data_IF_508608680605
#
_entry.id   IF_508608680605
#
_cell.length_a   1.000
_cell.length_b   1.000
_cell.length_c   1.000
_cell.angle_alpha   90.00
_cell.angle_beta   90.00
_cell.angle_gamma   90.00
#
_symmetry.space_group_name_H-M   'P 1'
#
loop_
_entity.id
_entity.type
_entity.pdbx_description
1 polymer ?
#
# COMPACT_ATOMS: atom_id res chain seq x y z
N UNK A 1 -18.02 -10.06 -23.89
CA UNK A 1 -16.99 -10.62 -22.89
C UNK A 1 -15.78 -9.42 -23.26
N UNK A 2 -15.11 -8.85 -21.57
CA UNK A 2 -14.30 -7.41 -21.93
C UNK A 2 -13.68 -8.78 -22.15
N UNK A 3 -12.49 -8.07 -22.70
CA UNK A 3 -11.11 -8.30 -23.66
C UNK A 3 -9.98 -8.33 -22.10
N UNK A 4 -9.47 -9.00 -21.67
CA UNK A 4 -8.18 -8.53 -20.82
C UNK A 4 -7.39 -7.57 -21.53
N UNK A 5 -7.24 -6.56 -19.63
CA UNK A 5 -6.31 -5.39 -20.75
C UNK A 5 -4.88 -5.72 -20.42
N UNK A 6 -4.33 -6.27 -20.67
CA UNK A 6 -2.99 -7.46 -20.57
C UNK A 6 -3.26 -8.66 -21.05
N UNK A 7 -2.41 -9.02 -21.93
CA UNK A 7 -1.86 -10.20 -21.73
C UNK A 7 -0.65 -10.84 -22.40
N UNK A 8 0.53 -11.52 -22.08
CA UNK A 8 1.76 -12.34 -22.57
C UNK A 8 2.10 -13.46 -21.57
N UNK A 9 2.96 -14.10 -22.39
CA UNK A 9 4.03 -15.02 -21.65
C UNK A 9 5.18 -14.45 -20.62
N UNK A 10 4.88 -14.97 -19.37
CA UNK A 10 5.77 -14.34 -18.54
C UNK A 10 7.18 -14.40 -18.34
N UNK A 11 8.03 -15.48 -19.60
CA UNK A 11 9.02 -15.73 -20.06
C UNK A 11 9.81 -14.95 -20.80
N UNK A 12 8.74 -14.42 -21.30
CA UNK A 12 9.00 -12.89 -22.07
C UNK A 12 9.06 -11.88 -21.49
N UNK A 13 7.10 -11.63 -21.02
CA UNK A 13 7.41 -10.50 -20.80
C UNK A 13 7.02 -10.51 -19.02
N UNK A 14 7.98 -10.44 -17.86
CA UNK A 14 7.93 -10.56 -16.72
C UNK A 14 7.70 -9.61 -15.96
N UNK A 15 7.78 -7.85 -16.66
CA UNK A 15 6.61 -7.09 -16.11
C UNK A 15 5.10 -7.15 -16.26
N UNK A 16 4.76 -7.41 -17.10
CA UNK A 16 3.35 -7.93 -17.35
C UNK A 16 2.86 -8.55 -16.59
N UNK A 17 3.34 -9.53 -16.21
CA UNK A 17 3.74 -10.89 -15.46
C UNK A 17 3.45 -10.27 -13.52
N UNK A 18 4.24 -9.07 -13.22
CA UNK A 18 4.73 -8.62 -12.33
C UNK A 18 3.25 -7.55 -11.87
N UNK A 19 3.04 -7.02 -13.06
CA UNK A 19 1.92 -6.27 -12.77
C UNK A 19 0.54 -7.04 -12.37
N UNK A 20 0.47 -7.95 -13.54
CA UNK A 20 -0.63 -9.06 -13.15
C UNK A 20 -0.57 -9.51 -11.88
N UNK A 21 0.25 -9.82 -11.11
CA UNK A 21 0.34 -10.42 -9.21
C UNK A 21 -0.12 -9.42 -8.25
N UNK A 22 0.62 -7.95 -8.74
CA UNK A 22 0.19 -7.35 -8.27
C UNK A 22 -1.37 -6.81 -7.79
N UNK A 23 -2.44 -7.37 -8.86
CA UNK A 23 -4.38 -7.67 -8.36
C UNK A 23 -4.41 -8.04 -7.34
N UNK A 24 -3.69 -9.17 -6.89
CA UNK A 24 -3.85 -9.91 -5.28
C UNK A 24 -3.33 -8.56 -4.22
N UNK A 25 -4.32 -8.56 -3.29
CA UNK A 25 -4.44 -7.67 -2.18
C UNK A 25 -3.80 -8.56 -1.35
N UNK A 26 -2.92 -7.82 -0.75
CA UNK A 26 -2.17 -8.40 0.73
C UNK A 26 -2.37 -7.43 1.94
N UNK A 27 -1.58 -8.11 2.82
CA UNK A 27 -1.67 -7.48 4.03
C UNK A 27 0.13 -7.21 3.84
N UNK A 28 0.71 -6.37 4.48
CA UNK A 28 1.81 -6.06 4.79
C UNK A 28 2.43 -6.98 6.02
N UNK A 29 4.02 -7.56 5.94
CA UNK A 29 4.62 -8.32 7.18
C UNK A 29 5.84 -7.97 6.80
N UNK A 30 6.73 -7.53 8.56
CA UNK A 30 8.05 -7.75 8.46
C UNK A 30 8.42 -8.84 9.37
N UNK A 31 9.33 -9.68 8.40
CA UNK A 31 9.36 -10.61 9.04
C UNK A 31 10.98 -10.91 9.12
N UNK A 32 11.01 -11.05 10.71
CA UNK A 32 12.38 -10.95 11.07
C UNK A 32 12.82 -12.30 11.80
N UNK A 33 13.97 -12.36 12.28
CA UNK A 33 15.27 -13.98 12.92
C UNK A 33 16.29 -13.06 13.49
N UNK A 34 16.51 -14.05 14.45
CA UNK A 34 18.18 -13.07 15.15
C UNK A 34 18.28 -14.75 14.99
N UNK A 35 20.14 -14.40 14.26
CA UNK A 35 21.24 -15.63 14.08
C UNK A 35 22.83 -15.07 14.52
N UNK A 36 23.00 -15.73 15.76
CA UNK A 36 24.63 -14.92 16.53
C UNK A 36 24.46 -13.83 16.95
N UNK A 37 23.05 -13.60 17.71
CA UNK A 37 22.89 -12.28 18.36
C UNK A 37 22.88 -11.32 17.44
N UNK A 38 22.87 -11.56 15.97
CA UNK A 38 22.61 -10.47 15.20
C UNK A 38 20.96 -10.56 14.76
N UNK A 39 20.34 -9.08 14.60
CA UNK A 39 18.38 -9.16 14.20
C UNK A 39 18.67 -9.24 12.76
N UNK A 40 17.86 -9.79 12.18
CA UNK A 40 17.92 -9.38 10.27
C UNK A 40 16.16 -9.32 10.24
N UNK A 41 15.75 -8.00 9.42
CA UNK A 41 14.28 -7.96 9.02
C UNK A 41 13.97 -7.83 7.93
N UNK A 42 12.70 -8.38 7.21
CA UNK A 42 12.64 -7.52 5.68
C UNK A 42 11.13 -7.70 5.93
N UNK A 43 10.39 -6.52 5.28
CA UNK A 43 9.95 -6.33 4.46
C UNK A 43 8.56 -7.46 3.52
N UNK A 44 7.91 -8.24 3.71
CA UNK A 44 7.62 -9.35 2.99
C UNK A 44 5.45 -9.01 2.72
N UNK A 45 5.17 -9.03 1.63
CA UNK A 45 3.52 -9.33 1.07
C UNK A 45 3.51 -10.88 0.97
N UNK A 46 4.56 -12.02 0.60
CA UNK A 46 4.23 -13.28 0.27
C UNK A 46 3.77 -13.97 1.34
N UNK A 47 3.70 -13.68 3.03
CA UNK A 47 2.95 -13.87 3.68
C UNK A 47 1.73 -15.01 3.64
N UNK A 48 1.35 -16.31 3.89
CA UNK A 48 0.40 -16.73 4.19
C UNK A 48 -0.18 -17.73 5.18
N UNK A 49 -1.22 -18.34 5.03
CA UNK A 49 -1.46 -19.53 5.88
C UNK A 49 -1.81 -20.52 5.94
N UNK A 50 -1.18 -21.81 5.70
CA UNK A 50 -1.22 -23.08 5.41
C UNK A 50 -2.33 -23.71 5.80
N UNK A 51 -2.12 -24.00 7.17
CA UNK A 51 -2.54 -25.11 8.07
C UNK A 51 -3.12 -24.36 9.58
N UNK A 52 -4.27 -25.18 10.11
CA UNK A 52 -5.02 -24.63 11.33
C UNK A 52 -4.29 -25.55 12.25
N UNK A 53 -4.49 -26.96 11.53
CA UNK A 53 -3.68 -28.29 12.51
C UNK A 53 -3.30 -29.43 11.79
N UNK A 54 -1.46 -29.16 11.92
CA UNK A 54 -0.92 -28.11 13.47
C UNK A 54 -0.88 -26.79 12.43
N UNK A 55 -0.96 -25.76 13.21
CA UNK A 55 -0.77 -24.11 13.00
C UNK A 55 0.91 -23.44 11.69
N UNK A 56 -0.16 -23.66 10.98
CA UNK A 56 1.16 -23.79 9.58
C UNK A 56 0.74 -22.37 9.05
N UNK A 57 1.86 -21.74 8.64
CA UNK A 57 2.41 -20.23 7.74
C UNK A 57 3.34 -20.71 6.77
N UNK A 58 3.19 -19.72 5.66
CA UNK A 58 4.58 -20.12 4.98
C UNK A 58 5.04 -18.14 4.32
N UNK A 59 6.29 -18.11 3.93
CA UNK A 59 6.72 -16.51 3.30
C UNK A 59 7.79 -17.29 2.44
N UNK A 60 8.00 -16.49 1.58
CA UNK A 60 8.89 -16.38 0.47
C UNK A 60 10.40 -15.22 0.78
N UNK A 61 11.29 -15.85 0.28
CA UNK A 61 12.51 -14.81 0.26
C UNK A 61 13.11 -14.73 -0.75
N UNK A 62 13.66 -13.81 -1.27
CA UNK A 62 14.78 -13.61 -2.55
C UNK A 62 16.02 -14.28 -1.89
N UNK A 63 16.54 -14.69 -3.20
CA UNK A 63 17.74 -15.62 -2.91
C UNK A 63 18.96 -14.66 -3.09
N UNK A 64 18.70 -13.08 -3.34
CA UNK A 64 19.81 -11.74 -3.54
C UNK A 64 19.47 -11.17 -2.43
N UNK A 65 18.79 -11.57 -1.15
CA UNK A 65 18.50 -10.54 -0.36
C UNK A 65 19.45 -11.33 0.75
N UNK A 66 19.80 -9.38 1.10
CA UNK A 66 20.87 -9.27 1.92
C UNK A 66 20.60 -10.51 3.45
N UNK A 67 19.84 -10.53 3.65
CA UNK A 67 19.32 -11.06 4.63
C UNK A 67 18.76 -12.89 4.51
N UNK A 68 19.32 -13.16 3.65
CA UNK A 68 18.73 -14.77 2.71
C UNK A 68 19.71 -15.72 3.40
N UNK A 69 21.25 -15.60 3.71
CA UNK A 69 21.82 -16.47 5.20
C UNK A 69 20.92 -17.04 6.12
N UNK A 70 20.93 -15.60 7.07
CA UNK A 70 20.12 -15.45 7.91
C UNK A 70 19.25 -16.26 7.84
N UNK A 71 17.69 -16.47 7.22
CA UNK A 71 16.37 -16.80 6.99
C UNK A 71 17.52 -17.75 6.91
N UNK A 72 17.75 -17.98 5.69
CA UNK A 72 17.91 -20.31 4.94
C UNK A 72 18.41 -20.71 6.39
N UNK A 73 18.94 -20.52 7.21
CA UNK A 73 19.76 -21.31 8.37
C UNK A 73 19.08 -21.00 9.94
N UNK A 74 17.54 -19.98 9.35
CA UNK A 74 17.30 -19.47 10.81
C UNK A 74 16.11 -20.89 11.61
N UNK A 75 16.08 -21.59 13.20
CA UNK A 75 15.31 -22.42 13.66
C UNK A 75 14.22 -20.94 13.94
N UNK A 76 13.97 -20.24 14.33
CA UNK A 76 12.76 -19.42 14.56
C UNK A 76 13.07 -17.98 13.26
N UNK A 77 11.51 -17.85 13.14
CA UNK A 77 11.88 -16.45 12.86
C UNK A 77 10.25 -15.98 13.87
N UNK A 78 10.06 -14.35 13.41
CA UNK A 78 8.60 -13.72 13.64
C UNK A 78 8.13 -13.25 12.71
N UNK A 79 6.28 -13.47 12.57
CA UNK A 79 5.94 -12.70 11.38
C UNK A 79 5.16 -11.02 12.21
N UNK A 80 5.45 -10.72 11.73
CA UNK A 80 4.91 -8.82 12.39
C UNK A 80 4.24 -8.44 11.42
N UNK A 81 2.51 -8.44 11.61
CA UNK A 81 1.80 -7.83 10.57
C UNK A 81 1.59 -6.46 11.24
N UNK A 82 1.88 -5.31 9.82
CA UNK A 82 2.16 -4.04 10.29
C UNK A 82 0.52 -3.71 10.24
N UNK A 83 -0.14 -2.32 10.83
CA UNK A 83 -1.07 -2.11 11.25
C UNK A 83 -0.99 -0.72 10.39
N UNK A 84 -2.06 -0.03 9.45
CA UNK A 84 -1.95 0.63 8.84
C UNK A 84 -1.53 2.07 8.70
N UNK A 85 -1.09 2.39 10.34
CA UNK A 85 -0.14 3.93 10.54
C UNK A 85 1.59 3.51 10.26
N UNK A 86 2.32 2.13 10.42
CA UNK A 86 3.19 1.72 9.51
C UNK A 86 3.63 1.57 8.53
N UNK A 87 3.63 2.68 7.70
CA UNK A 87 3.89 2.71 6.64
C UNK A 87 6.04 2.86 6.83
N UNK A 88 6.12 3.60 7.53
CA UNK A 88 7.47 4.00 7.62
C UNK A 88 8.23 2.66 8.12
N UNK A 89 7.62 1.84 9.00
CA UNK A 89 8.36 0.70 9.19
C UNK A 89 8.16 -0.18 7.75
N UNK A 90 7.43 -0.31 7.42
CA UNK A 90 7.45 -1.38 5.81
C UNK A 90 8.37 -0.62 4.99
N UNK A 91 8.33 0.43 4.90
CA UNK A 91 9.83 1.22 3.76
C UNK A 91 10.98 0.98 4.69
N UNK A 92 11.32 1.20 5.92
CA UNK A 92 12.20 1.06 6.59
C UNK A 92 13.14 -0.79 6.37
N UNK A 93 12.43 -1.64 6.53
CA UNK A 93 12.78 -3.22 6.54
C UNK A 93 12.50 -3.60 4.78
N UNK A 94 12.06 -2.37 4.30
CA UNK A 94 12.24 -3.07 2.47
C UNK A 94 13.27 -2.38 1.93
N UNK A 95 13.92 -1.35 2.38
CA UNK A 95 15.44 -0.68 2.13
C UNK A 95 16.83 -1.45 2.44
N UNK A 96 17.55 -1.59 1.62
CA UNK A 96 18.86 -2.24 1.98
C UNK A 96 19.33 -0.97 2.75
N UNK A 97 19.96 -1.39 3.50
CA UNK A 97 20.59 -0.52 4.72
C UNK A 97 21.72 -1.10 6.02
N UNK A 98 22.45 -0.92 6.35
CA UNK A 98 22.87 -1.11 8.05
C UNK A 98 21.71 -1.07 9.52
N UNK A 99 21.50 -1.17 10.64
CA UNK A 99 20.78 -1.28 11.63
C UNK A 99 19.65 -0.90 11.19
N UNK A 100 18.66 -2.01 10.77
CA UNK A 100 17.14 -1.67 10.80
C UNK A 100 16.72 -1.56 11.87
N UNK A 101 17.08 -1.81 12.96
CA UNK A 101 16.45 -1.90 14.26
C UNK A 101 17.02 -1.24 15.66
N UNK A 102 17.91 -0.28 15.42
CA UNK A 102 18.71 0.31 16.00
C UNK A 102 18.41 1.11 17.19
N UNK A 103 17.01 2.00 16.75
CA UNK A 103 16.42 2.91 17.35
C UNK A 103 14.73 2.20 17.53
N UNK A 104 14.60 0.79 17.49
CA UNK A 104 12.74 0.15 17.55
C UNK A 104 12.65 -0.26 18.85
N UNK A 105 12.15 -0.01 19.48
CA UNK A 105 11.51 -0.80 20.49
C UNK A 105 11.02 -2.10 20.23
N UNK A 106 11.56 -3.23 20.62
CA UNK A 106 11.49 -5.01 20.19
C UNK A 106 11.64 -5.67 20.85
N UNK A 107 10.65 -6.48 21.48
CA UNK A 107 10.80 -7.68 22.26
C UNK A 107 11.61 -9.05 21.85
N UNK A 108 12.18 -9.68 22.34
CA UNK A 108 12.65 -10.85 21.88
C UNK A 108 11.83 -11.98 21.86
N UNK A 109 10.89 -12.45 20.92
CA UNK A 109 10.23 -13.80 21.10
C UNK A 109 11.36 -14.87 21.02
N UNK A 110 10.49 -16.05 20.84
CA UNK A 110 10.98 -17.11 20.58
C UNK A 110 11.91 -17.38 19.40
N UNK A 111 13.33 -18.01 20.52
CA UNK A 111 14.73 -18.03 19.36
C UNK A 111 14.98 -16.48 19.15
N UNK A 112 15.05 -15.56 20.22
CA UNK A 112 15.17 -14.26 20.28
C UNK A 112 14.82 -13.51 18.66
N UNK A 113 13.40 -13.73 18.21
CA UNK A 113 13.24 -13.20 16.83
C UNK A 113 12.20 -12.03 17.01
N UNK A 114 12.99 -10.48 16.69
CA UNK A 114 12.44 -9.52 17.18
C UNK A 114 10.68 -9.30 16.49
N UNK A 115 10.07 -9.16 17.83
CA UNK A 115 8.41 -8.57 17.61
C UNK A 115 8.40 -7.29 17.81
N UNK A 116 7.38 -6.39 16.67
CA UNK A 116 7.29 -5.34 16.67
C UNK A 116 6.54 -4.41 17.46
N UNK A 117 6.33 -3.62 17.93
CA UNK A 117 5.56 -2.95 18.69
C UNK A 117 4.31 -2.00 17.76
N UNK A 118 3.28 -2.10 18.40
CA UNK A 118 2.28 -1.66 17.73
C UNK A 118 1.32 -2.42 16.59
N UNK A 119 2.38 -3.51 16.37
CA UNK A 119 1.38 -4.36 15.17
C UNK A 119 -0.26 -4.90 15.01
N UNK A 120 -0.46 -4.55 13.99
CA UNK A 120 -1.68 -5.45 14.02
C UNK A 120 -1.61 -7.12 14.30
N UNK A 121 -0.53 -7.64 14.44
CA UNK A 121 -0.88 -9.21 15.21
C UNK A 121 0.75 -9.50 14.70
N UNK A 122 1.43 -10.46 15.83
CA UNK A 122 2.18 -10.99 15.63
C UNK A 122 2.54 -12.61 16.02
N UNK A 123 3.38 -13.38 14.77
CA UNK A 123 3.28 -14.66 15.07
C UNK A 123 4.89 -14.95 15.46
N UNK A 124 5.23 -16.11 16.67
CA UNK A 124 6.37 -16.39 16.79
C UNK A 124 6.40 -17.93 16.59
N UNK A 125 7.47 -18.39 15.19
CA UNK A 125 7.27 -19.31 14.60
C UNK A 125 8.73 -20.45 14.71
N UNK A 126 8.71 -21.69 14.74
CA UNK A 126 9.57 -22.27 14.37
C UNK A 126 9.71 -22.94 13.55
N UNK A 127 10.70 -22.28 12.41
CA UNK A 127 11.12 -23.06 10.84
C UNK A 127 11.15 -24.59 10.89
N UNK A 128 10.09 -25.03 10.01
CA UNK A 128 10.04 -26.04 10.19
C UNK A 128 10.40 -27.08 8.92
N UNK A 129 10.45 -26.03 7.87
CA UNK A 129 10.96 -26.80 6.51
C UNK A 129 11.00 -25.35 5.35
N UNK A 130 12.15 -25.38 4.68
CA UNK A 130 12.27 -24.97 3.44
C UNK A 130 12.23 -25.38 2.34
N UNK A 131 11.69 -24.59 1.51
CA UNK A 131 11.65 -25.66 0.01
C UNK A 131 12.11 -24.46 -1.30
N UNK A 132 12.82 -25.02 -2.18
CA UNK A 132 13.06 -24.06 -3.39
C UNK A 132 11.56 -23.66 -4.52
N UNK A 133 11.64 -22.42 -4.06
CA UNK A 133 10.83 -21.30 -4.88
C UNK A 133 11.36 -20.98 -6.33
N UNK A 134 12.55 -21.13 -7.05
CA UNK A 134 13.10 -20.58 -8.60
C UNK A 134 13.70 -19.37 -8.07
N UNK A 135 13.38 -18.23 -7.78
CA UNK A 135 14.32 -17.29 -7.01
C UNK A 135 13.78 -17.03 -5.92
N UNK A 136 13.11 -17.46 -5.19
CA UNK A 136 12.98 -17.22 -3.89
C UNK A 136 13.40 -18.35 -2.98
N UNK A 137 13.47 -18.57 -1.80
CA UNK A 137 13.34 -19.98 -0.81
C UNK A 137 11.64 -19.81 0.09
N UNK A 138 11.36 -20.70 -0.69
CA UNK A 138 9.59 -20.84 0.57
C UNK A 138 10.55 -21.12 1.90
N UNK A 139 10.13 -20.57 3.06
CA UNK A 139 10.09 -20.95 4.77
C UNK A 139 8.41 -21.03 5.22
N UNK A 140 8.17 -22.66 5.96
CA UNK A 140 7.25 -22.77 6.26
C UNK A 140 7.40 -23.14 7.73
N UNK A 141 6.75 -22.28 8.30
CA UNK A 141 6.60 -22.52 10.33
C UNK A 141 5.34 -22.96 10.94
N UNK A 142 6.06 -23.29 11.53
CA UNK A 142 4.73 -23.55 12.81
C UNK A 142 4.81 -22.91 13.79
N UNK A 143 3.48 -21.88 14.28
CA UNK A 143 3.44 -21.31 14.63
C UNK A 143 3.14 -21.41 16.46
N UNK A 144 3.97 -21.25 17.08
CA UNK A 144 4.11 -21.38 18.34
C UNK A 144 3.49 -20.21 19.32
N UNK A 145 3.72 -18.89 19.37
CA UNK A 145 2.59 -18.31 19.90
C UNK A 145 2.21 -17.04 18.77
N UNK A 146 1.32 -16.67 19.04
CA UNK A 146 0.83 -15.74 18.82
C UNK A 146 0.64 -14.54 19.38
N UNK A 147 0.34 -12.86 18.94
CA UNK A 147 -0.71 -11.80 19.69
C UNK A 147 -1.53 -11.32 18.49
N UNK A 148 -2.29 -11.06 19.14
CA UNK A 148 -3.51 -10.46 17.92
C UNK A 148 -3.87 -8.65 19.06
N UNK A 149 -3.90 -7.75 18.13
CA UNK A 149 -4.16 -6.42 18.67
C UNK A 149 -5.46 -5.96 17.61
N UNK A 150 -6.47 -4.99 18.17
CA UNK A 150 -7.09 -4.47 17.81
C UNK A 150 -6.93 -2.96 17.04
N UNK A 151 -6.24 -3.48 15.98
CA UNK A 151 -6.01 -2.31 14.55
C UNK A 151 -6.09 -2.62 13.41
N UNK A 152 -6.40 -1.57 12.60
CA UNK A 152 -6.41 -1.58 11.03
C UNK A 152 -5.27 -2.34 10.55
N UNK A 153 -5.13 -3.88 9.84
CA UNK A 153 -3.82 -3.91 8.89
C UNK A 153 -3.68 -2.95 7.98
N UNK A 154 -2.58 -2.38 7.35
CA UNK A 154 -1.43 -1.94 6.75
C UNK A 154 -1.65 -3.07 5.01
N UNK A 155 -2.65 -2.80 4.27
CA UNK A 155 -3.31 -3.46 3.03
C UNK A 155 -2.04 -2.68 2.06
N UNK A 156 -1.56 -3.60 1.00
CA UNK A 156 -0.60 -3.38 -0.05
C UNK A 156 -1.13 -4.18 -1.55
N UNK A 157 -1.54 -2.99 -2.64
CA UNK A 157 -2.16 -4.05 -3.79
C UNK A 157 -1.45 -2.48 -4.74
N UNK A 158 -1.33 -3.17 -6.09
CA UNK A 158 -1.04 -2.31 -7.53
C UNK A 158 0.33 -1.75 -7.36
N UNK A 159 1.18 -2.25 -6.32
CA UNK A 159 2.35 -1.37 -5.73
C UNK A 159 2.81 -0.55 -4.78
N UNK A 160 1.37 -0.83 -4.41
CA UNK A 160 0.88 0.75 -3.67
C UNK A 160 0.17 0.41 -1.58
N UNK A 161 0.29 0.98 -1.11
CA UNK A 161 -0.28 1.14 0.20
C UNK A 161 -1.67 1.64 -0.10
N UNK A 162 -2.78 0.78 0.92
CA UNK A 162 -3.77 0.83 0.68
C UNK A 162 -4.53 0.68 2.32
N UNK A 163 -6.02 1.65 2.48
CA UNK A 163 -6.53 1.14 3.73
C UNK A 163 -7.66 0.31 3.68
N UNK A 164 -7.95 -0.78 4.79
CA UNK A 164 -8.84 -1.15 4.43
C UNK A 164 -10.19 -0.52 5.04
N UNK A 165 -11.38 -0.59 3.96
CA UNK A 165 -12.71 0.13 4.36
C UNK A 165 -13.72 -0.89 3.71
N UNK A 166 -14.95 -0.84 4.80
CA UNK A 166 -15.94 -2.04 4.90
C UNK A 166 -16.56 -1.65 3.76
N UNK A 167 -16.59 -3.09 2.80
CA UNK A 167 -17.45 -3.15 1.57
C UNK A 167 -19.04 -2.78 1.86
N UNK A 168 -19.53 -2.22 0.76
CA UNK A 168 -20.41 -1.09 1.30
C UNK A 168 -21.65 -2.10 0.79
N UNK A 169 -21.94 -2.90 0.55
CA UNK A 169 -22.82 -3.85 -0.26
C UNK A 169 -22.79 -5.14 1.02
N UNK A 170 -22.13 -5.77 1.90
CA UNK A 170 -22.12 -6.37 3.15
C UNK A 170 -23.30 -5.84 3.54
N UNK A 171 -23.46 -5.22 3.66
CA UNK A 171 -25.32 -4.34 4.53
C UNK A 171 -26.21 -5.39 3.78
N UNK A 172 -25.95 -5.21 2.20
CA UNK A 172 -26.94 -5.56 1.38
C UNK A 172 -27.42 -7.36 1.72
N UNK A 173 -26.60 -7.69 1.60
CA UNK A 173 -26.68 -9.32 2.19
C UNK A 173 -26.75 -9.39 3.84
N UNK A 174 -26.93 -8.78 4.54
CA UNK A 174 -27.58 -8.63 5.92
C UNK A 174 -28.94 -8.83 6.00
N UNK A 175 -29.61 -8.60 4.97
CA UNK A 175 -31.57 -8.89 4.65
C UNK A 175 -32.05 -9.47 4.78
N UNK A 176 -31.92 -10.00 6.31
CA UNK A 176 -33.20 -11.20 6.64
C UNK A 176 -33.92 -9.74 7.93
N UNK A 177 -34.57 -9.61 7.80
CA UNK A 177 -35.55 -8.72 7.97
C UNK A 177 -35.20 -7.34 8.11
N UNK A 178 -35.76 -6.76 7.44
CA UNK A 178 -35.76 -5.12 7.03
C UNK A 178 -37.03 -4.56 8.12
N UNK A 179 -36.14 -5.01 9.57
CA UNK A 179 -37.52 -4.30 10.56
C UNK A 179 -36.88 -3.54 11.27
N UNK A 180 -36.90 -2.04 10.69
CA UNK A 180 -36.60 -0.79 12.10
C UNK A 180 -35.52 -0.93 12.64
N UNK A 181 -34.03 -0.06 12.13
CA UNK A 181 -33.27 0.17 13.10
C UNK A 181 -33.26 1.65 12.57
N UNK A 182 -34.11 2.82 12.65
CA UNK A 182 -33.92 3.83 12.59
C UNK A 182 -33.09 4.72 11.28
N UNK A 183 -33.47 5.69 10.91
CA UNK A 183 -33.06 6.62 9.40
C UNK A 183 -32.12 7.13 10.01
N UNK A 184 -31.23 7.54 11.64
CA UNK A 184 -30.31 8.00 11.92
C UNK A 184 -28.87 7.66 11.56
N UNK A 185 -28.94 6.28 11.24
CA UNK A 185 -27.22 5.28 10.78
C UNK A 185 -27.12 6.30 9.33
N UNK A 186 -28.16 5.99 8.67
CA UNK A 186 -28.11 6.13 6.97
C UNK A 186 -27.73 8.27 6.95
N UNK A 187 -27.78 8.92 8.12
CA UNK A 187 -27.74 10.32 8.11
C UNK A 187 -26.10 10.32 8.74
N UNK A 188 -25.70 9.74 9.43
CA UNK A 188 -24.08 9.67 9.69
C UNK A 188 -23.57 10.67 8.64
N UNK A 189 -22.82 11.71 8.66
CA UNK A 189 -21.86 12.19 7.66
C UNK A 189 -21.04 10.94 7.21
N UNK A 190 -20.33 10.38 8.20
CA UNK A 190 -18.89 9.29 7.15
C UNK A 190 -19.51 8.12 6.92
N UNK A 191 -20.67 7.85 6.59
CA UNK A 191 -21.25 6.71 6.25
C UNK A 191 -21.64 7.32 4.23
N UNK A 192 -22.09 8.86 4.34
CA UNK A 192 -22.54 9.17 3.77
C UNK A 192 -21.32 9.42 2.63
N UNK A 193 -19.89 9.76 3.45
CA UNK A 193 -18.31 10.04 2.76
C UNK A 193 -18.33 9.43 2.29
N UNK A 194 -18.18 7.55 2.88
CA UNK A 194 -17.64 6.81 2.61
C UNK A 194 -18.56 6.04 0.92
N UNK A 195 -19.84 6.45 0.92
CA UNK A 195 -20.59 6.05 -0.20
C UNK A 195 -20.80 6.93 -1.23
N UNK A 196 -20.17 8.53 -1.01
CA UNK A 196 -19.92 9.82 -2.15
C UNK A 196 -18.49 9.22 -2.59
N UNK A 197 -17.55 8.76 -1.63
CA UNK A 197 -16.07 8.45 -1.89
C UNK A 197 -15.95 7.43 -2.50
N UNK A 198 -16.94 6.30 -2.71
CA UNK A 198 -16.91 5.20 -3.80
C UNK A 198 -17.26 4.94 -5.17
N UNK A 199 -18.50 6.33 -5.19
CA UNK A 199 -19.02 6.54 -6.33
C UNK A 199 -18.19 7.12 -6.98
N UNK A 200 -17.81 8.28 -6.78
CA UNK A 200 -17.31 9.70 -7.41
C UNK A 200 -15.54 8.47 -7.84
N UNK A 201 -14.82 7.68 -6.90
CA UNK A 201 -13.79 7.27 -7.31
C UNK A 201 -14.24 5.64 -8.72
N UNK A 202 -15.26 5.02 -8.25
CA UNK A 202 -15.26 4.21 -9.46
C UNK A 202 -15.91 5.26 -10.79
N UNK A 203 -16.54 6.12 -11.02
CA UNK A 203 -16.84 6.99 -12.09
C UNK A 203 -15.18 7.34 -12.94
N UNK A 204 -14.43 7.81 -11.63
CA UNK A 204 -13.17 8.68 -11.72
C UNK A 204 -12.38 7.36 -12.83
N UNK A 205 -12.06 6.33 -12.34
CA UNK A 205 -11.56 5.22 -12.86
C UNK A 205 -12.24 4.80 -14.56
N UNK A 206 -13.69 4.70 -14.31
CA UNK A 206 -13.67 4.36 -15.47
C UNK A 206 -14.00 5.70 -17.22
N UNK A 207 -13.73 6.93 -16.26
CA UNK A 207 -13.39 7.80 -17.36
C UNK A 207 -11.96 7.64 -17.95
N UNK A 208 -11.28 7.62 -16.96
CA UNK A 208 -9.77 7.62 -17.02
C UNK A 208 -9.18 5.92 -18.25
N UNK A 209 -10.21 5.09 -17.98
CA UNK A 209 -10.13 3.73 -19.37
C UNK A 209 -10.56 4.32 -20.44
N UNK A 210 -11.44 5.00 -20.67
CA UNK A 210 -12.17 5.36 -21.64
C UNK A 210 -11.59 6.39 -22.70
N UNK A 211 -11.14 7.64 -22.07
CA UNK A 211 -10.81 8.63 -22.93
C UNK A 211 -9.32 8.10 -22.76
N UNK A 212 -8.07 7.48 -22.52
CA UNK A 212 -7.01 6.44 -23.01
C UNK A 212 -6.05 7.89 -22.89
N UNK A 213 -6.14 8.59 -21.93
CA UNK A 213 -5.02 9.78 -20.94
C UNK A 213 -3.50 9.19 -21.85
N UNK A 214 -2.82 7.93 -21.81
CA UNK A 214 -1.79 7.45 -21.91
C UNK A 214 -1.20 7.21 -20.65
N UNK A 215 -1.66 6.82 -19.69
CA UNK A 215 -0.69 7.65 -18.39
C UNK A 215 -1.69 6.34 -17.25
N UNK A 216 -1.20 5.68 -16.06
CA UNK A 216 -1.44 4.71 -15.21
C UNK A 216 -2.16 6.27 -14.52
N UNK A 217 -2.49 5.53 -13.44
CA UNK A 217 -3.32 6.44 -12.21
C UNK A 217 -1.86 7.20 -11.44
N UNK A 218 -1.09 6.33 -11.26
CA UNK A 218 0.51 6.04 -10.47
C UNK A 218 1.22 7.20 -10.58
N UNK A 219 1.27 7.12 -12.42
CA UNK A 219 2.14 8.10 -13.49
C UNK A 219 1.62 9.76 -13.25
N UNK A 220 0.09 9.14 -13.11
CA UNK A 220 -0.67 10.81 -12.63
C UNK A 220 -0.39 11.72 -11.40
N UNK A 221 0.04 10.70 -10.81
CA UNK A 221 0.08 11.27 -9.15
C UNK A 221 1.64 12.28 -9.18
N UNK A 222 3.26 10.92 -9.62
CA UNK A 222 3.95 11.27 -9.85
C UNK A 222 4.22 12.53 -10.49
N UNK A 223 3.33 12.65 -11.29
CA UNK A 223 3.23 14.42 -12.14
C UNK A 223 2.91 15.28 -11.05
N UNK A 224 1.73 14.83 -10.31
CA UNK A 224 0.93 16.03 -9.67
C UNK A 224 1.93 16.31 -8.47
N UNK A 225 3.18 15.17 -7.90
CA UNK A 225 3.46 15.58 -6.70
C UNK A 225 5.01 16.69 -7.22
N UNK A 226 5.52 15.88 -8.22
CA UNK A 226 6.45 16.96 -9.02
C UNK A 226 6.18 18.30 -9.20
N UNK A 227 5.06 18.07 -9.83
CA UNK A 227 4.24 20.03 -10.05
C UNK A 227 4.23 20.59 -8.51
N UNK A 228 3.56 20.21 -7.52
CA UNK A 228 3.43 20.56 -6.27
C UNK A 228 4.66 21.04 -5.28
N UNK A 229 5.58 19.94 -5.03
CA UNK A 229 6.79 20.07 -4.94
C UNK A 229 7.67 19.98 -5.58
N UNK A 230 8.49 20.87 -6.52
CA UNK A 230 9.20 20.70 -7.72
C UNK A 230 11.05 20.71 -6.74
N UNK A 231 11.81 19.86 -7.52
CA UNK A 231 13.28 19.66 -7.12
C UNK A 231 13.61 19.02 -6.09
N UNK A 232 12.58 18.34 -5.33
CA UNK A 232 12.05 16.77 -4.44
C UNK A 232 12.94 15.64 -5.37
N UNK A 233 13.44 14.88 -4.34
CA UNK A 233 14.00 13.75 -4.68
C UNK A 233 12.88 12.68 -4.50
N UNK A 234 13.22 11.72 -5.33
CA UNK A 234 11.96 10.93 -5.27
C UNK A 234 11.30 10.28 -3.49
N UNK A 235 12.70 9.90 -2.63
CA UNK A 235 12.62 9.56 -1.64
C UNK A 235 11.25 10.80 -0.97
N UNK A 236 11.76 12.25 -1.00
CA UNK A 236 10.72 13.37 -0.59
C UNK A 236 9.45 13.21 -1.30
N UNK A 237 9.10 12.54 -2.66
CA UNK A 237 8.06 12.57 -2.82
C UNK A 237 7.26 11.01 -2.52
N UNK A 238 7.85 10.62 -2.39
CA UNK A 238 7.54 8.72 -1.98
C UNK A 238 6.27 8.99 -0.96
N UNK A 239 6.03 9.71 0.11
CA UNK A 239 4.92 9.95 1.03
C UNK A 239 3.56 10.51 0.35
N UNK A 240 3.43 11.06 -0.80
CA UNK A 240 2.55 11.55 -1.82
C UNK A 240 1.66 10.89 -2.91
N UNK A 241 3.09 9.25 -2.85
CA UNK A 241 2.99 8.25 -3.78
C UNK A 241 1.96 7.15 -3.45
N UNK A 242 1.78 6.79 -2.09
CA UNK A 242 1.49 5.94 -1.38
C UNK A 242 1.93 4.20 -2.03
N UNK A 243 3.16 4.60 -2.57
CA UNK A 243 3.84 3.50 -3.21
C UNK A 243 5.27 3.31 -2.02
N UNK A 244 5.48 1.73 -2.40
CA UNK A 244 6.90 1.54 -1.68
C UNK A 244 7.70 1.71 -2.54
N UNK A 245 9.21 1.66 -2.44
CA UNK A 245 10.27 2.31 -2.56
C UNK A 245 10.48 1.79 -4.15
N UNK A 246 10.49 0.37 -4.29
CA UNK A 246 10.56 -0.59 -5.67
C UNK A 246 10.00 0.19 -6.78
N UNK A 247 8.08 0.05 -6.20
CA UNK A 247 7.52 0.57 -7.33
C UNK A 247 7.37 2.07 -7.85
N UNK A 248 7.67 2.67 -6.91
CA UNK A 248 8.34 4.33 -6.68
C UNK A 248 9.45 4.35 -7.74
N UNK A 249 10.67 3.54 -7.44
CA UNK A 249 11.67 3.94 -8.63
C UNK A 249 11.39 3.66 -10.31
N UNK A 250 10.78 2.23 -10.51
CA UNK A 250 10.03 1.73 -11.07
C UNK A 250 8.96 2.49 -11.74
N UNK A 251 7.94 3.44 -11.16
CA UNK A 251 7.25 4.38 -12.00
C UNK A 251 7.96 6.00 -12.43
N UNK A 252 9.01 6.14 -11.57
CA UNK A 252 9.84 6.93 -12.16
C UNK A 252 11.08 6.63 -12.93
N UNK A 253 11.17 5.65 -13.18
CA UNK A 253 11.70 5.59 -14.54
C UNK A 253 10.98 5.03 -15.58
N UNK A 254 9.84 4.85 -15.62
CA UNK A 254 8.19 4.95 -16.46
C UNK A 254 7.98 6.37 -16.83
N UNK A 255 8.20 7.17 -16.17
CA UNK A 255 7.78 8.62 -16.58
C UNK A 255 8.80 9.62 -17.23
N UNK A 256 10.24 8.84 -16.88
CA UNK A 256 11.89 9.56 -17.43
C UNK A 256 11.54 9.11 -18.96
N UNK A 257 10.93 7.81 -19.30
CA UNK A 257 11.22 6.98 -20.18
C UNK A 257 9.98 7.64 -21.72
N UNK A 258 9.20 8.25 -20.69
CA UNK A 258 8.19 8.93 -21.62
C UNK A 258 8.39 10.18 -22.09
N UNK A 259 9.45 11.04 -21.25
CA UNK A 259 9.90 12.60 -21.46
C UNK A 259 9.31 13.12 -20.59
N UNK A 260 8.60 12.75 -20.07
CA UNK A 260 7.27 14.00 -18.84
C UNK A 260 8.65 14.16 -17.89
N UNK A 261 9.29 13.77 -17.43
CA UNK A 261 10.01 14.20 -15.88
C UNK A 261 11.53 13.75 -16.35
N UNK A 262 12.07 15.12 -16.33
CA UNK A 262 13.37 14.96 -16.00
C UNK A 262 14.52 14.96 -14.43
N UNK A 263 15.32 13.82 -14.47
CA UNK A 263 15.82 13.93 -12.95
C UNK A 263 17.40 14.83 -13.55
N UNK A 264 17.62 15.23 -12.78
CA UNK A 264 19.08 16.18 -12.19
C UNK A 264 20.21 15.24 -11.64
N UNK A 265 21.27 15.86 -11.77
CA UNK A 265 22.65 15.26 -11.29
C UNK A 265 22.77 14.91 -9.47
N UNK A 266 21.82 15.55 -8.99
CA UNK A 266 21.29 15.12 -7.67
C UNK A 266 19.95 14.58 -7.38
N UNK A 267 19.36 13.62 -8.38
CA UNK A 267 18.62 13.21 -8.11
C UNK A 267 17.18 14.12 -7.71
N UNK A 268 17.03 15.23 -8.10
CA UNK A 268 16.15 15.81 -7.90
C UNK A 268 14.91 15.79 -9.53
N UNK A 269 13.83 15.69 -9.37
CA UNK A 269 12.88 15.52 -10.11
C UNK A 269 12.20 16.90 -10.51
N UNK A 270 11.95 17.20 -12.04
CA UNK A 270 11.34 18.31 -12.69
C UNK A 270 10.42 17.62 -13.12
N UNK A 271 9.46 18.69 -13.58
CA UNK A 271 8.55 18.37 -15.17
C UNK A 271 9.25 18.92 -16.41
N UNK A 272 9.45 18.03 -17.54
CA UNK A 272 9.29 18.33 -18.35
C UNK A 272 8.20 19.41 -19.10
N UNK A 273 8.50 20.16 -19.99
CA UNK A 273 7.16 20.75 -21.06
C UNK A 273 6.25 19.54 -21.62
N UNK A 274 6.76 18.75 -21.86
CA UNK A 274 5.49 17.81 -22.19
C UNK A 274 4.95 17.11 -21.14
N UNK A 275 5.68 17.17 -20.05
CA UNK A 275 5.24 16.58 -18.50
C UNK A 275 3.65 17.43 -18.03
N UNK A 276 4.64 19.29 -18.28
CA UNK A 276 3.44 19.81 -17.69
C UNK A 276 2.37 20.00 -18.64
N UNK A 277 2.23 19.60 -20.22
CA UNK A 277 1.04 19.83 -21.06
C UNK A 277 0.14 18.18 -20.51
N UNK A 278 1.05 17.37 -20.39
CA UNK A 278 0.48 16.43 -20.14
C UNK A 278 -0.30 16.27 -18.72
N UNK A 279 0.51 16.79 -17.68
CA UNK A 279 -0.54 17.38 -16.23
C UNK A 279 -1.95 18.00 -16.50
N UNK A 280 -1.61 19.56 -17.43
CA UNK A 280 -2.62 20.24 -17.65
C UNK A 280 -3.96 19.62 -18.21
N UNK A 281 -3.69 18.42 -19.00
CA UNK A 281 -4.36 17.61 -19.86
C UNK A 281 -5.46 17.25 -18.82
N UNK A 282 -4.53 16.17 -18.13
CA UNK A 282 -5.12 15.54 -16.53
C UNK A 282 -5.91 16.03 -16.01
N UNK A 283 -5.95 16.96 -15.32
CA UNK A 283 -5.94 18.33 -14.43
C UNK A 283 -7.55 18.81 -15.30
N UNK A 284 -7.41 19.27 -16.63
CA UNK A 284 -8.52 19.35 -17.31
C UNK A 284 -9.65 18.63 -17.67
N UNK A 285 -9.31 17.44 -17.90
CA UNK A 285 -10.65 16.17 -17.84
C UNK A 285 -10.89 16.01 -16.70
N UNK A 286 -10.23 15.39 -15.31
CA UNK A 286 -10.68 15.63 -13.78
C UNK A 286 -11.57 16.87 -13.58
N UNK A 287 -11.95 17.71 -13.84
CA UNK A 287 -12.40 19.17 -13.74
C UNK A 287 -13.88 18.86 -14.81
N UNK A 288 -13.55 18.39 -15.58
CA UNK A 288 -14.96 18.28 -17.07
C UNK A 288 -15.57 17.04 -16.13
N UNK A 289 -15.21 15.97 -15.32
CA UNK A 289 -15.58 15.00 -15.12
C UNK A 289 -16.33 15.75 -13.77
N UNK A 290 -15.73 16.05 -12.76
CA UNK A 290 -16.16 16.42 -11.86
C UNK A 290 -17.48 17.34 -11.85
N UNK A 291 -17.59 18.62 -13.01
CA UNK A 291 -18.32 19.01 -13.75
C UNK A 291 -20.05 18.26 -13.91
N UNK A 292 -19.46 17.45 -14.48
CA UNK A 292 -20.78 16.09 -15.06
C UNK A 292 -21.41 15.53 -13.46
N UNK A 293 -20.54 15.10 -12.64
CA UNK A 293 -20.82 14.54 -11.05
C UNK A 293 -21.60 15.40 -10.51
N UNK A 294 -21.27 16.54 -10.07
CA UNK A 294 -22.32 17.31 -9.82
C UNK A 294 -23.11 18.36 -10.20
N UNK A 295 -23.56 18.32 -11.64
CA UNK A 295 -24.15 18.73 -12.22
C UNK A 295 -25.83 18.41 -11.49
N UNK A 296 -26.21 20.01 -11.84
CA UNK A 296 -27.51 19.68 -10.69
C UNK A 296 -27.48 20.32 -9.20
N UNK A 297 -26.59 20.31 -8.99
CA UNK A 297 -25.78 21.16 -7.37
C UNK A 297 -25.47 22.20 -7.66
N UNK A 298 -26.10 23.46 -6.46
CA UNK A 298 -25.79 24.48 -6.48
C UNK A 298 -24.61 24.54 -6.18
N UNK A 299 -23.48 25.65 -6.76
CA UNK A 299 -21.99 26.29 -6.60
C UNK A 299 -22.11 26.33 -4.79
N UNK A 300 -23.05 26.59 -4.61
CA UNK A 300 -22.97 27.28 -3.11
C UNK A 300 -23.24 26.07 -2.36
N UNK A 301 -23.54 24.95 -2.34
CA UNK A 301 -23.45 23.97 -1.63
C UNK A 301 -22.12 23.27 -1.86
N UNK A 302 -21.45 23.06 -3.07
CA UNK A 302 -20.65 22.95 -3.27
C UNK A 302 -19.37 23.37 -2.40
N UNK A 303 -19.37 24.92 -2.33
CA UNK A 303 -18.14 25.48 -1.67
C UNK A 303 -18.79 25.12 -0.09
N UNK A 304 -19.71 25.02 0.07
CA UNK A 304 -20.03 24.80 1.63
C UNK A 304 -19.96 23.47 2.15
N UNK A 305 -19.54 22.13 1.07
CA UNK A 305 -18.68 21.27 1.70
C UNK A 305 -17.33 20.72 1.18
N UNK A 306 -16.90 22.02 0.24
CA UNK A 306 -15.57 22.27 0.18
C UNK A 306 -14.37 22.90 1.22
N UNK A 307 -15.79 23.84 1.83
CA UNK A 307 -14.97 24.78 3.26
C UNK A 307 -15.06 23.64 4.30
N UNK A 308 -16.11 22.81 4.65
CA UNK A 308 -16.36 21.60 5.82
C UNK A 308 -15.08 20.40 5.37
N UNK A 309 -14.64 19.98 4.25
CA UNK A 309 -14.04 18.78 4.29
C UNK A 309 -12.62 19.51 4.49
N UNK A 310 -12.17 20.84 3.87
CA UNK A 310 -10.82 21.55 3.83
C UNK A 310 -10.32 21.68 5.53
N UNK A 311 -11.44 21.96 6.05
CA UNK A 311 -11.52 22.15 7.85
C UNK A 311 -10.48 21.00 8.48
N UNK A 312 -11.49 19.57 8.03
CA UNK A 312 -11.51 18.19 8.84
C UNK A 312 -10.05 18.24 8.43
N UNK A 313 -9.59 18.23 7.03
CA UNK A 313 -8.41 17.53 6.55
C UNK A 313 -7.15 18.34 7.31
N UNK A 314 -7.39 19.49 7.40
CA UNK A 314 -6.36 20.63 8.13
C UNK A 314 -6.04 20.52 9.41
N UNK A 315 -7.75 19.98 10.30
CA UNK A 315 -7.49 19.67 11.29
C UNK A 315 -6.56 18.56 11.73
N UNK A 316 -6.55 17.23 10.88
CA UNK A 316 -6.19 16.53 11.46
C UNK A 316 -4.59 16.12 11.08
N UNK A 317 -3.93 17.05 10.07
CA UNK A 317 -2.82 17.47 9.42
C UNK A 317 -2.13 18.42 11.16
N UNK A 318 -2.84 19.03 11.88
CA UNK A 318 -2.23 20.02 12.59
C UNK A 318 -2.83 19.52 14.43
N UNK A 319 -2.84 18.33 14.64
CA UNK A 319 -2.37 17.92 15.94
C UNK A 319 -1.47 16.96 16.43
N UNK A 320 -0.44 17.82 17.48
CA UNK A 320 1.07 16.78 17.60
C UNK A 320 -0.16 15.58 18.65
N UNK A 321 0.12 14.69 19.20
CA UNK A 321 -0.20 13.53 19.95
C UNK A 321 0.14 14.52 21.42
N UNK A 322 -1.35 14.72 22.05
CA UNK A 322 -1.41 15.36 23.22
C UNK A 322 -1.41 14.01 23.82
N UNK A 323 -0.17 12.83 24.84
CA UNK A 323 -0.27 12.55 25.81
C UNK A 323 -1.25 12.17 26.62
N UNK A 324 -2.29 11.48 27.20
CA UNK A 324 -2.49 11.53 28.41
C UNK A 324 -2.26 9.97 29.19
#
# INVERSE_FOLDING_TARGET
MRLPIESGDPRVEMEGFRRSLAEFATGVTVISTSTGGERFGLTSNSFTSVSLDPPLVLWSIRRESKSFAAFAACSHFAVNVLAEDQIELSQRFARSGPDKFGDLDCDAGEGAAPLLAGVAASFECVCRQTLDGGDHLILIGEVVRYHRHDRRPLLFVKGGYAVSAEHPDMRAFAGGSADRSDGSEERVLSNLMIRAYSSIASRLEQGRQTEGLGLTLMQARLLRAAATSPDRTLDALMPELFLDFGASRSLLESVVSLGLVAVDDHGRIRLTAAGEERLRAIVAHARANEAILFQGIPDSDLATVRRVLSTMVSTQLGAPAVAQ
#
